data_IF_603089579204
#
_entry.id   IF_603089579204
#
_cell.length_a   1.000
_cell.length_b   1.000
_cell.length_c   1.000
_cell.angle_alpha   90.00
_cell.angle_beta   90.00
_cell.angle_gamma   90.00
#
_symmetry.space_group_name_H-M   'P 1'
#
loop_
_entity.id
_entity.type
_entity.pdbx_description
1 polymer ?
#
# COMPACT_ATOMS: atom_id res chain seq x y z
N UNK A 1 -13.09 -6.75 33.21
CA UNK A 1 -12.90 -7.89 31.26
C UNK A 1 -13.35 -7.21 30.42
N UNK A 2 -12.19 -6.87 30.04
CA UNK A 2 -12.23 -6.22 28.31
C UNK A 2 -12.18 -7.39 27.50
N UNK A 3 -13.21 -7.14 26.53
CA UNK A 3 -13.53 -7.91 25.48
C UNK A 3 -12.63 -7.78 24.24
N UNK A 4 -11.74 -8.31 23.86
CA UNK A 4 -10.12 -8.01 23.08
C UNK A 4 -11.20 -8.82 21.65
N UNK A 5 -11.98 -7.84 20.95
CA UNK A 5 -12.64 -8.67 19.43
C UNK A 5 -11.50 -8.38 18.30
N UNK A 6 -11.76 -9.16 17.44
CA UNK A 6 -11.29 -8.37 16.18
C UNK A 6 -12.40 -7.41 15.57
N UNK A 7 -12.35 -6.26 15.38
CA UNK A 7 -13.49 -5.25 14.95
C UNK A 7 -14.00 -5.47 13.65
N UNK A 8 -13.52 -6.61 12.76
CA UNK A 8 -13.87 -6.93 11.54
C UNK A 8 -13.37 -7.84 10.85
N UNK A 9 -14.00 -9.12 10.45
CA UNK A 9 -13.61 -10.17 9.53
C UNK A 9 -14.08 -9.94 7.91
N UNK A 10 -12.87 -9.56 7.01
CA UNK A 10 -13.45 -9.61 5.89
C UNK A 10 -13.48 -11.10 4.84
N UNK A 11 -14.03 -11.22 4.37
CA UNK A 11 -14.01 -12.72 3.50
C UNK A 11 -13.85 -12.08 2.35
N UNK A 12 -13.26 -12.52 1.58
CA UNK A 12 -13.06 -12.15 0.05
C UNK A 12 -12.87 -13.45 -0.84
N UNK A 13 -13.62 -13.72 -1.85
CA UNK A 13 -14.49 -14.75 -2.26
C UNK A 13 -14.57 -14.42 -3.95
N UNK A 14 -14.77 -14.90 -4.86
CA UNK A 14 -14.98 -14.74 -6.38
C UNK A 14 -14.28 -15.83 -7.27
N UNK A 15 -14.60 -15.54 -8.65
CA UNK A 15 -14.22 -15.88 -9.41
C UNK A 15 -12.67 -16.31 -9.80
N UNK A 16 -12.31 -17.18 -10.39
CA UNK A 16 -10.58 -17.39 -10.38
C UNK A 16 -10.21 -16.27 -11.66
N UNK A 17 -9.36 -15.49 -11.08
CA UNK A 17 -8.73 -14.93 -12.22
C UNK A 17 -9.36 -13.90 -12.03
N UNK A 18 -10.71 -12.80 -11.02
CA UNK A 18 -11.30 -12.03 -10.89
C UNK A 18 -10.69 -10.94 -9.51
N UNK A 19 -9.39 -11.26 -9.01
CA UNK A 19 -8.70 -10.28 -8.71
C UNK A 19 -8.13 -10.59 -7.00
N UNK A 20 -8.50 -11.79 -6.54
CA UNK A 20 -8.77 -11.90 -5.34
C UNK A 20 -7.05 -12.01 -4.34
N UNK A 21 -5.74 -11.93 -5.39
CA UNK A 21 -4.80 -11.48 -4.83
C UNK A 21 -4.46 -10.28 -4.93
N UNK A 22 -5.15 -9.58 -5.61
CA UNK A 22 -4.87 -7.84 -5.20
C UNK A 22 -5.42 -7.69 -4.31
N UNK A 23 -6.87 -8.01 -3.85
CA UNK A 23 -7.32 -7.63 -3.00
C UNK A 23 -7.00 -7.80 -1.98
N UNK A 24 -6.54 -9.42 -1.15
CA UNK A 24 -5.99 -9.66 -0.39
C UNK A 24 -4.99 -8.70 -0.08
N UNK A 25 -4.02 -8.42 -0.76
CA UNK A 25 -3.18 -7.19 -0.73
C UNK A 25 -3.18 -5.65 -0.31
N UNK A 26 -4.86 -5.71 -1.15
CA UNK A 26 -4.86 -4.61 -0.51
C UNK A 26 -5.11 -4.17 0.65
N UNK A 27 -5.82 -5.52 1.42
CA UNK A 27 -5.92 -5.50 2.90
C UNK A 27 -4.76 -5.67 3.81
N UNK A 28 -3.93 -6.22 3.28
CA UNK A 28 -2.64 -6.44 4.30
C UNK A 28 -2.00 -4.67 4.09
N UNK A 29 -2.23 -4.40 3.21
CA UNK A 29 -1.46 -2.78 2.92
C UNK A 29 -2.28 -1.45 4.11
N UNK A 30 -3.12 -1.98 4.36
CA UNK A 30 -3.67 -0.83 5.23
C UNK A 30 -3.83 -1.50 6.50
N UNK A 31 -3.23 -2.74 6.86
CA UNK A 31 -3.04 -3.17 7.98
C UNK A 31 -3.96 -4.31 8.53
N UNK A 32 -4.66 -4.97 7.66
CA UNK A 32 -5.18 -6.53 8.49
C UNK A 32 -4.22 -7.74 8.40
N UNK A 33 -4.76 -8.20 8.98
CA UNK A 33 -3.89 -9.74 9.44
C UNK A 33 -4.90 -10.23 8.03
N UNK A 34 -4.33 -10.47 6.69
CA UNK A 34 -4.95 -11.41 5.75
C UNK A 34 -3.82 -12.75 5.47
N UNK A 35 -5.17 -14.17 5.24
CA UNK A 35 -4.40 -14.99 5.00
C UNK A 35 -5.14 -15.52 3.90
N UNK A 36 -4.71 -15.87 2.37
CA UNK A 36 -5.08 -16.34 1.37
C UNK A 36 -5.06 -17.92 1.72
N UNK A 37 -6.23 -18.14 0.82
CA UNK A 37 -6.28 -20.18 0.89
C UNK A 37 -6.19 -21.12 2.20
N UNK A 38 -6.52 -20.51 3.20
CA UNK A 38 -6.79 -21.15 4.70
C UNK A 38 -8.05 -22.00 4.39
N UNK A 39 -7.63 -23.48 5.01
CA UNK A 39 -8.78 -24.06 5.04
C UNK A 39 -10.02 -23.97 6.06
N UNK A 40 -11.31 -24.13 5.39
CA UNK A 40 -12.36 -23.60 6.10
C UNK A 40 -12.32 -24.09 7.57
N UNK A 41 -11.71 -25.44 7.56
CA UNK A 41 -12.07 -26.12 9.42
C UNK A 41 -11.10 -25.10 10.31
N UNK A 42 -10.16 -24.32 9.57
CA UNK A 42 -9.03 -23.79 10.43
C UNK A 42 -9.41 -22.45 10.92
N UNK A 43 -10.40 -21.69 9.85
CA UNK A 43 -10.42 -20.29 10.33
C UNK A 43 -11.43 -19.88 11.36
N UNK A 44 -11.86 -21.05 12.19
CA UNK A 44 -11.72 -20.87 13.50
C UNK A 44 -10.86 -20.82 14.51
N UNK A 45 -10.20 -21.77 14.31
CA UNK A 45 -8.62 -21.10 15.14
C UNK A 45 -8.20 -20.02 15.14
N UNK A 46 -8.35 -19.48 14.11
CA UNK A 46 -7.64 -18.21 13.50
C UNK A 46 -8.29 -16.82 14.12
N UNK A 47 -10.18 -16.94 13.98
CA UNK A 47 -10.83 -16.10 14.78
C UNK A 47 -10.54 -16.26 15.86
N UNK A 48 -10.75 -16.99 16.91
CA UNK A 48 -10.52 -17.61 18.02
C UNK A 48 -9.13 -17.23 18.82
N UNK A 49 -7.79 -17.22 17.77
CA UNK A 49 -6.90 -16.66 18.61
C UNK A 49 -6.72 -15.75 19.17
N UNK A 50 -6.12 -15.56 20.44
CA UNK A 50 -5.56 -14.30 21.20
C UNK A 50 -4.62 -13.22 20.54
N UNK A 51 -4.68 -13.21 19.76
CA UNK A 51 -3.97 -12.39 18.60
C UNK A 51 -4.63 -10.81 18.29
N UNK A 52 -4.29 -10.22 19.35
CA UNK A 52 -4.96 -9.10 19.84
C UNK A 52 -5.38 -8.34 18.95
N UNK A 53 -6.31 -7.29 18.66
CA UNK A 53 -6.60 -5.87 18.00
C UNK A 53 -6.39 -5.88 16.50
N UNK A 54 -6.30 -6.90 15.68
CA UNK A 54 -6.44 -6.84 14.47
C UNK A 54 -7.68 -6.96 13.32
N UNK A 55 -7.75 -6.44 12.49
CA UNK A 55 -8.54 -6.67 11.67
C UNK A 55 -8.43 -8.11 10.75
N UNK A 56 -9.25 -8.62 10.14
CA UNK A 56 -8.58 -9.90 9.51
C UNK A 56 -9.27 -9.74 8.23
N UNK A 57 -8.61 -10.07 7.28
CA UNK A 57 -9.10 -10.35 5.76
C UNK A 57 -8.80 -12.15 5.23
N UNK A 58 -9.81 -12.88 4.84
CA UNK A 58 -9.41 -13.69 4.36
C UNK A 58 -9.73 -14.17 2.69
N UNK A 59 -9.00 -14.78 2.29
CA UNK A 59 -9.23 -15.16 0.76
C UNK A 59 -9.62 -16.73 0.89
N UNK A 60 -10.52 -17.03 0.42
CA UNK A 60 -11.26 -18.19 0.03
C UNK A 60 -12.07 -18.62 -1.28
N UNK A 61 -12.08 -19.72 -1.93
CA UNK A 61 -12.37 -19.94 -3.02
C UNK A 61 -12.62 -21.54 -3.42
N UNK A 62 -12.31 -22.02 -4.64
CA UNK A 62 -12.58 -23.36 -5.20
C UNK A 62 -11.27 -24.13 -4.64
N UNK A 63 -10.27 -23.76 -4.64
CA UNK A 63 -9.11 -24.62 -4.39
C UNK A 63 -8.68 -24.14 -2.96
N UNK A 64 -9.71 -23.77 -2.17
CA UNK A 64 -9.78 -23.80 -0.36
C UNK A 64 -10.46 -25.07 0.09
N UNK A 65 -9.03 -26.19 0.56
CA UNK A 65 -10.12 -27.03 1.34
C UNK A 65 -11.01 -27.16 1.87
N UNK A 66 -12.51 -28.08 1.50
CA UNK A 66 -13.53 -27.99 2.33
C UNK A 66 -14.29 -26.78 1.92
N UNK A 67 -14.09 -25.92 1.05
CA UNK A 67 -14.52 -24.57 0.34
C UNK A 67 -16.07 -25.65 -0.49
N UNK A 68 -17.28 -25.08 0.74
CA UNK A 68 -18.81 -25.02 -0.28
C UNK A 68 -19.07 -23.82 0.45
N UNK A 69 -20.79 -23.08 -0.52
CA UNK A 69 -21.25 -22.35 -0.24
C UNK A 69 -22.15 -22.67 1.18
N UNK A 70 -22.43 -23.46 1.58
CA UNK A 70 -22.85 -24.56 2.54
C UNK A 70 -21.91 -24.50 3.88
N UNK A 71 -20.49 -24.70 3.58
CA UNK A 71 -19.29 -24.85 4.51
C UNK A 71 -19.19 -23.24 4.89
N UNK A 72 -19.54 -22.41 4.26
CA UNK A 72 -18.80 -20.93 4.03
C UNK A 72 -20.04 -20.31 4.94
N UNK A 73 -21.32 -20.33 4.52
CA UNK A 73 -22.16 -19.98 4.94
C UNK A 73 -22.71 -20.68 6.72
N UNK A 74 -22.15 -21.64 6.99
CA UNK A 74 -22.17 -22.62 8.14
C UNK A 74 -21.35 -21.70 9.37
N UNK A 75 -19.97 -21.05 8.60
CA UNK A 75 -18.82 -20.42 9.30
C UNK A 75 -19.55 -19.37 10.09
N UNK A 76 -20.21 -18.26 8.60
CA UNK A 76 -20.27 -17.32 8.76
C UNK A 76 -21.67 -17.22 10.20
N UNK A 77 -22.57 -18.37 10.18
CA UNK A 77 -23.51 -18.01 11.17
C UNK A 77 -22.67 -18.57 12.33
N UNK A 78 -21.85 -18.68 12.84
CA UNK A 78 -21.00 -18.47 14.31
C UNK A 78 -20.30 -17.62 14.91
N UNK A 79 -20.29 -16.69 13.66
CA UNK A 79 -19.81 -15.16 14.27
C UNK A 79 -20.67 -13.85 14.29
N UNK A 80 -21.99 -14.12 14.78
CA UNK A 80 -22.79 -13.05 14.87
C UNK A 80 -22.77 -12.20 15.51
N UNK A 81 -21.84 -12.18 16.87
CA UNK A 81 -21.04 -10.93 17.33
C UNK A 81 -19.71 -10.12 16.55
N UNK A 82 -19.08 -10.23 15.45
CA UNK A 82 -18.48 -9.61 14.66
C UNK A 82 -19.04 -8.84 13.37
N UNK A 83 -18.31 -8.10 13.17
CA UNK A 83 -18.70 -7.24 12.12
C UNK A 83 -18.28 -8.41 10.85
N UNK A 84 -18.97 -8.80 9.98
CA UNK A 84 -18.19 -9.75 9.16
C UNK A 84 -19.14 -9.40 7.66
N UNK A 85 -18.23 -9.02 6.80
CA UNK A 85 -18.29 -8.35 5.35
C UNK A 85 -17.36 -9.75 4.53
N UNK A 86 -18.21 -9.92 3.46
CA UNK A 86 -18.35 -11.01 2.42
C UNK A 86 -18.13 -9.73 1.29
N UNK A 87 -17.12 -9.86 0.50
CA UNK A 87 -16.98 -9.47 -0.64
C UNK A 87 -16.35 -10.57 -1.84
N UNK A 88 -17.79 -10.29 -2.93
CA UNK A 88 -17.35 -11.11 -3.74
C UNK A 88 -17.01 -10.49 -5.28
N UNK A 89 -15.83 -10.85 -5.87
CA UNK A 89 -15.17 -10.41 -7.21
C UNK A 89 -16.12 -10.99 -7.99
N UNK A 90 -16.49 -10.52 -8.97
CA UNK A 90 -16.89 -10.95 -10.25
C UNK A 90 -16.13 -10.36 -11.75
N UNK A 91 -16.80 -10.78 -12.32
CA UNK A 91 -16.06 -10.93 -13.72
C UNK A 91 -16.45 -11.32 -15.25
N UNK A 92 -16.65 -10.81 -16.34
CA UNK A 92 -16.47 -11.52 -17.37
C UNK A 92 -15.70 -12.56 -17.67
N UNK A 93 -16.86 -13.48 -17.98
CA UNK A 93 -16.11 -14.65 -18.29
C UNK A 93 -15.11 -14.89 -19.45
N UNK A 94 -15.64 -13.71 -20.71
CA UNK A 94 -14.52 -13.96 -21.73
C UNK A 94 -13.16 -12.73 -21.68
N UNK A 95 -13.70 -11.85 -20.15
CA UNK A 95 -12.93 -11.68 -19.63
C UNK A 95 -11.52 -12.27 -19.25
N UNK A 96 -12.32 -13.23 -17.91
CA UNK A 96 -10.98 -14.13 -17.69
C UNK A 96 -10.57 -15.13 -18.04
N UNK A 97 -11.10 -15.70 -19.23
CA UNK A 97 -10.68 -16.12 -20.43
C UNK A 97 -9.12 -15.94 -20.98
N UNK A 98 -9.47 -14.52 -21.36
CA UNK A 98 -8.48 -13.49 -21.56
C UNK A 98 -7.03 -13.73 -20.42
N UNK A 99 -7.93 -13.44 -19.46
CA UNK A 99 -6.41 -13.20 -17.89
C UNK A 99 -5.74 -14.59 -17.54
N UNK A 100 -6.46 -15.40 -18.21
CA UNK A 100 -6.09 -16.68 -17.79
C UNK A 100 -4.80 -17.03 -18.87
N UNK A 101 -5.06 -16.62 -20.21
CA UNK A 101 -4.27 -16.79 -21.45
C UNK A 101 -2.95 -16.10 -21.45
N UNK A 102 -3.24 -14.84 -20.79
CA UNK A 102 -2.26 -13.79 -20.52
C UNK A 102 -1.25 -14.11 -19.43
N UNK A 103 -1.50 -15.12 -18.17
CA UNK A 103 -0.86 -15.44 -17.02
C UNK A 103 -0.74 -16.70 -17.55
N UNK A 104 -1.04 -17.37 -18.36
CA UNK A 104 -0.57 -18.82 -18.54
C UNK A 104 -0.52 -19.82 -16.95
N UNK A 105 -1.68 -19.23 -16.09
CA UNK A 105 -2.17 -20.21 -15.24
C UNK A 105 -3.22 -21.44 -15.58
N UNK A 106 -2.86 -22.41 -14.70
CA UNK A 106 -3.95 -24.14 -14.91
C UNK A 106 -5.16 -22.83 -14.12
N UNK A 107 -6.35 -23.62 -14.98
CA UNK A 107 -7.84 -23.33 -13.93
C UNK A 107 -7.46 -24.31 -12.83
N UNK A 108 -8.16 -24.29 -11.94
CA UNK A 108 -8.15 -25.58 -10.78
C UNK A 108 -9.30 -26.51 -11.39
N UNK A 109 -10.44 -26.12 -11.96
CA UNK A 109 -11.15 -27.06 -12.56
C UNK A 109 -10.86 -27.98 -14.15
N UNK A 110 -9.27 -27.11 -14.66
CA UNK A 110 -9.67 -27.57 -15.86
C UNK A 110 -8.55 -29.04 -16.55
N UNK A 111 -8.88 -29.87 -15.50
CA UNK A 111 -8.12 -31.33 -15.89
C UNK A 111 -8.60 -32.32 -16.73
N UNK A 112 -9.75 -32.42 -16.59
CA UNK A 112 -10.60 -32.73 -18.73
C UNK A 112 -11.11 -31.93 -19.26
N UNK A 113 -12.04 -30.44 -18.69
CA UNK A 113 -12.65 -29.52 -19.41
C UNK A 113 -11.85 -28.53 -20.20
N UNK A 114 -12.17 -28.09 -21.21
CA UNK A 114 -12.00 -26.70 -21.52
C UNK A 114 -11.69 -25.34 -20.52
N UNK A 115 -10.76 -24.35 -20.67
CA UNK A 115 -10.95 -23.41 -19.90
C UNK A 115 -12.36 -22.85 -19.58
N UNK A 116 -13.02 -22.57 -20.92
CA UNK A 116 -13.85 -21.72 -20.74
C UNK A 116 -15.41 -22.93 -19.84
N UNK A 117 -15.13 -24.15 -19.99
CA UNK A 117 -16.93 -24.88 -19.45
C UNK A 117 -15.90 -24.92 -17.76
N UNK A 118 -14.55 -24.85 -17.59
CA UNK A 118 -14.42 -24.90 -16.36
C UNK A 118 -14.63 -23.75 -15.54
N UNK A 119 -14.58 -22.20 -16.26
CA UNK A 119 -15.13 -21.09 -15.89
C UNK A 119 -16.48 -20.75 -15.22
N UNK A 120 -17.10 -21.29 -16.54
CA UNK A 120 -18.61 -21.58 -16.30
C UNK A 120 -19.36 -22.25 -15.11
N UNK A 121 -18.72 -23.52 -15.03
CA UNK A 121 -19.12 -24.25 -13.91
C UNK A 121 -18.36 -23.56 -12.71
N UNK A 122 -17.07 -22.93 -12.45
CA UNK A 122 -17.03 -22.55 -11.09
C UNK A 122 -17.89 -20.76 -11.36
N UNK A 123 -18.66 -20.53 -11.69
CA UNK A 123 -19.38 -19.38 -11.66
C UNK A 123 -20.67 -20.13 -11.63
N UNK A 124 -21.27 -20.81 -11.93
CA UNK A 124 -22.64 -21.27 -11.21
C UNK A 124 -22.37 -21.98 -9.92
N UNK A 125 -21.40 -22.55 -9.41
CA UNK A 125 -21.04 -22.87 -8.18
C UNK A 125 -20.78 -22.12 -7.14
N UNK A 126 -20.44 -21.16 -7.55
CA UNK A 126 -20.31 -19.71 -6.70
C UNK A 126 -21.60 -19.05 -7.13
N UNK A 127 -22.47 -19.08 -7.48
CA UNK A 127 -24.05 -18.23 -7.53
C UNK A 127 -24.54 -18.28 -6.13
N UNK A 128 -24.39 -18.92 -5.95
CA UNK A 128 -25.07 -18.94 -4.05
C UNK A 128 -24.01 -18.21 -3.15
N UNK A 129 -22.88 -18.24 -3.12
CA UNK A 129 -22.24 -16.96 -2.31
C UNK A 129 -22.11 -15.58 -2.61
N UNK A 130 -22.54 -15.39 -3.86
CA UNK A 130 -22.91 -13.97 -4.80
C UNK A 130 -24.53 -13.53 -4.29
N UNK A 131 -25.21 -14.35 -3.91
CA UNK A 131 -26.67 -13.96 -3.49
C UNK A 131 -26.87 -13.18 -2.19
N UNK A 132 -25.56 -13.68 -1.48
CA UNK A 132 -25.76 -13.48 0.14
C UNK A 132 -24.45 -12.17 0.15
N UNK A 133 -23.74 -12.21 -0.70
CA UNK A 133 -22.25 -11.43 -0.12
C UNK A 133 -23.06 -10.14 0.22
N UNK A 134 -22.12 -9.02 1.11
CA UNK A 134 -22.49 -8.23 1.33
C UNK A 134 -21.99 -7.10 0.24
N UNK A 135 -20.92 -7.00 -0.16
CA UNK A 135 -20.51 -6.34 -1.44
C UNK A 135 -19.99 -7.36 -2.55
N UNK A 136 -20.78 -6.92 -3.75
CA UNK A 136 -20.04 -7.49 -5.36
C UNK A 136 -19.53 -6.42 -5.58
N UNK A 137 -18.34 -7.12 -6.82
CA UNK A 137 -17.35 -5.75 -7.02
C UNK A 137 -17.17 -6.26 -8.44
N UNK A 138 -17.61 -5.98 -9.54
CA UNK A 138 -17.40 -6.30 -10.86
C UNK A 138 -16.08 -5.73 -11.43
N UNK A 139 -14.85 -6.54 -11.52
CA UNK A 139 -14.03 -6.15 -12.05
C UNK A 139 -13.28 -6.60 -13.65
N UNK A 140 -14.66 -6.63 -14.29
CA UNK A 140 -14.51 -6.81 -15.82
C UNK A 140 -13.42 -5.53 -16.49
N UNK A 141 -13.58 -4.36 -16.25
CA UNK A 141 -12.88 -3.27 -16.88
C UNK A 141 -11.15 -3.04 -15.81
N UNK A 142 -11.68 -3.42 -14.72
CA UNK A 142 -10.70 -2.52 -13.62
C UNK A 142 -9.11 -3.36 -13.71
N UNK A 143 -8.06 -2.17 -13.78
CA UNK A 143 -7.43 -2.20 -13.74
C UNK A 143 -6.83 -2.92 -11.96
N UNK A 144 -5.64 -3.53 -11.43
CA UNK A 144 -5.33 -3.48 -9.90
C UNK A 144 -5.33 -2.51 -9.12
N UNK A 145 -5.34 -1.20 -9.97
CA UNK A 145 -5.64 -0.22 -9.41
C UNK A 145 -7.18 0.73 -8.91
N UNK A 146 -7.84 0.33 -9.92
CA UNK A 146 -9.31 0.52 -9.63
C UNK A 146 -10.00 -0.34 -8.61
N UNK A 147 -9.48 -1.82 -8.71
CA UNK A 147 -10.26 -2.45 -7.68
C UNK A 147 -9.56 -1.86 -6.04
N UNK A 148 -8.53 -1.59 -6.34
CA UNK A 148 -8.01 -0.98 -4.73
C UNK A 148 -8.86 0.04 -4.21
N UNK A 149 -9.25 1.05 -5.45
CA UNK A 149 -9.68 2.30 -4.86
C UNK A 149 -11.10 1.80 -4.72
N UNK A 150 -11.87 1.27 -5.41
CA UNK A 150 -13.34 0.56 -5.30
C UNK A 150 -13.07 -0.21 -3.83
N UNK A 151 -12.24 -1.09 -3.33
CA UNK A 151 -12.60 -1.84 -2.16
C UNK A 151 -12.42 -0.84 -1.08
N UNK A 152 -11.40 0.39 -1.25
CA UNK A 152 -10.84 1.22 0.29
C UNK A 152 -12.01 2.20 -0.03
N UNK A 153 -13.02 2.60 -1.17
CA UNK A 153 -14.36 2.97 -0.32
C UNK A 153 -15.25 2.72 -0.15
N UNK A 154 -15.79 1.08 -0.93
CA UNK A 154 -16.70 0.03 -0.05
C UNK A 154 -16.53 -0.07 1.81
N UNK A 155 -15.41 0.21 1.90
CA UNK A 155 -15.11 -0.35 3.42
C UNK A 155 -14.76 0.50 4.27
N UNK A 156 -15.25 1.95 3.99
CA UNK A 156 -15.15 3.50 4.76
C UNK A 156 -13.89 3.32 5.69
N UNK A 157 -12.89 2.69 4.60
CA UNK A 157 -11.46 2.83 5.70
C UNK A 157 -10.85 3.79 5.48
N UNK A 158 -11.18 4.85 6.31
CA UNK A 158 -10.89 6.01 6.17
C UNK A 158 -9.59 6.45 6.70
N UNK A 159 -9.00 5.07 7.57
CA UNK A 159 -7.69 5.18 7.72
C UNK A 159 -6.49 4.50 6.86
N UNK A 160 -6.49 4.12 5.52
CA UNK A 160 -5.44 3.86 4.45
C UNK A 160 -4.04 4.75 5.30
N UNK A 161 -3.21 3.92 5.54
CA UNK A 161 -2.00 4.47 5.20
C UNK A 161 -1.77 5.60 4.74
N UNK A 162 -1.76 6.43 4.85
CA UNK A 162 -1.95 7.31 3.79
C UNK A 162 -0.64 7.70 2.55
N UNK A 163 -0.84 7.62 1.29
CA UNK A 163 0.39 7.72 0.94
C UNK A 163 1.35 8.31 1.47
N UNK A 164 2.56 8.43 1.82
CA UNK A 164 3.77 8.80 1.93
C UNK A 164 4.56 9.09 1.06
N UNK A 165 5.30 10.80 1.22
CA UNK A 165 6.61 11.05 0.93
C UNK A 165 7.49 10.79 2.36
N UNK A 166 8.96 10.02 1.63
CA UNK A 166 9.94 10.04 2.98
C UNK A 166 11.09 10.87 1.79
N UNK A 167 10.98 11.57 2.78
CA UNK A 167 12.44 12.33 2.89
C UNK A 167 13.65 12.17 3.62
N UNK A 168 14.90 11.87 3.19
CA UNK A 168 16.02 11.74 3.40
C UNK A 168 17.41 12.50 3.70
N UNK A 169 17.96 13.27 4.39
CA UNK A 169 19.41 13.73 4.04
C UNK A 169 20.46 12.30 4.32
N UNK A 170 21.08 12.72 3.38
CA UNK A 170 22.80 11.41 3.27
C UNK A 170 23.81 12.45 3.22
N UNK A 171 24.71 11.71 3.26
CA UNK A 171 26.14 11.66 3.31
C UNK A 171 26.56 10.95 1.89
N UNK A 172 27.24 11.89 0.74
CA UNK A 172 28.01 10.87 -0.09
C UNK A 172 29.17 10.16 0.54
N UNK A 173 30.36 11.08 1.19
CA UNK A 173 31.20 9.92 1.81
C UNK A 173 30.92 8.88 2.76
N UNK A 174 29.29 8.44 2.80
CA UNK A 174 29.19 7.25 3.48
C UNK A 174 28.12 6.72 2.22
N UNK A 175 28.00 6.86 1.39
CA UNK A 175 27.30 6.19 -0.07
C UNK A 175 26.31 6.84 0.21
N UNK A 176 25.45 6.13 -1.32
CA UNK A 176 24.23 6.38 -1.44
C UNK A 176 23.09 5.15 -0.94
N UNK A 177 22.12 6.01 -0.70
CA UNK A 177 21.09 5.19 0.37
C UNK A 177 20.44 4.42 -0.82
N UNK A 178 20.20 3.03 -0.41
CA UNK A 178 19.37 2.06 -1.31
C UNK A 178 18.14 1.96 -1.16
N UNK A 179 17.29 1.77 -2.28
CA UNK A 179 15.93 1.92 -2.86
C UNK A 179 15.07 3.31 -2.21
N UNK A 180 16.02 3.96 -2.89
CA UNK A 180 14.85 5.54 -3.53
C UNK A 180 14.88 5.69 -4.47
N UNK A 181 13.38 6.51 -4.98
CA UNK A 181 12.88 6.25 -6.87
C UNK A 181 14.08 7.81 -6.38
N UNK A 182 13.95 8.76 -6.33
CA UNK A 182 14.76 9.81 -6.71
C UNK A 182 16.11 9.96 -6.04
N UNK A 183 17.10 10.64 -6.09
CA UNK A 183 18.09 11.40 -5.29
C UNK A 183 18.60 12.79 -6.00
N UNK A 184 19.10 13.55 -5.61
CA UNK A 184 19.06 14.84 -5.65
C UNK A 184 20.50 15.38 -5.14
N UNK A 185 21.66 16.02 -5.91
CA UNK A 185 22.27 16.50 -5.46
C UNK A 185 22.51 17.84 -4.78
N UNK A 186 22.98 18.37 -3.43
CA UNK A 186 22.90 19.11 -3.08
C UNK A 186 24.21 20.03 -2.97
N UNK A 187 25.33 19.33 -3.69
CA UNK A 187 27.10 20.18 -3.16
C UNK A 187 27.05 21.26 -3.72
N UNK A 188 26.32 21.78 -4.81
CA UNK A 188 26.53 22.89 -5.15
C UNK A 188 26.03 24.15 -4.25
N UNK A 189 25.15 23.91 -3.26
CA UNK A 189 24.33 25.49 -2.72
C UNK A 189 25.72 25.43 -1.60
N UNK A 190 25.42 26.74 -1.45
CA UNK A 190 26.10 27.42 -0.06
C UNK A 190 26.72 26.42 0.69
N UNK A 191 27.79 26.41 1.20
CA UNK A 191 28.55 25.36 2.23
C UNK A 191 28.78 26.43 3.45
N UNK A 192 28.36 25.95 4.42
CA UNK A 192 28.57 26.78 5.96
C UNK A 192 29.68 26.14 6.48
N UNK A 193 30.27 24.71 5.70
CA UNK A 193 31.17 24.76 6.84
C UNK A 193 32.50 25.48 6.91
N UNK A 194 32.71 26.53 5.87
CA UNK A 194 33.82 27.30 6.17
C UNK A 194 33.60 29.13 6.64
N UNK A 195 32.35 28.83 7.12
CA UNK A 195 31.97 29.64 8.16
C UNK A 195 32.40 29.40 9.25
N UNK A 196 33.20 29.91 10.25
CA UNK A 196 33.40 29.54 11.61
C UNK A 196 32.29 28.89 12.49
N UNK A 197 31.57 30.39 12.64
CA UNK A 197 30.03 30.18 13.55
C UNK A 197 28.86 28.77 13.03
N UNK A 198 28.97 28.69 11.74
CA UNK A 198 28.23 27.71 11.08
C UNK A 198 28.64 26.54 11.41
N UNK A 199 29.82 26.09 11.31
CA UNK A 199 30.47 25.06 10.89
C UNK A 199 30.29 23.67 11.85
N UNK A 200 30.61 23.81 13.23
CA UNK A 200 30.06 22.90 14.27
C UNK A 200 28.07 22.43 14.71
N UNK A 201 27.33 23.45 13.52
CA UNK A 201 25.95 23.55 14.09
C UNK A 201 25.88 22.15 12.18
N UNK A 202 24.21 22.15 12.77
CA UNK A 202 23.95 21.44 11.53
C UNK A 202 23.02 21.99 10.62
N UNK A 203 22.23 21.43 9.49
CA UNK A 203 20.89 22.19 9.35
C UNK A 203 19.64 21.66 9.86
N UNK A 204 19.45 21.53 11.36
CA UNK A 204 18.33 22.21 12.04
C UNK A 204 18.54 23.58 12.66
N UNK A 205 19.90 23.95 12.64
CA UNK A 205 20.19 25.31 13.19
C UNK A 205 19.17 26.35 12.33
N UNK A 206 18.56 27.47 13.01
CA UNK A 206 18.00 28.42 12.19
C UNK A 206 19.37 29.05 11.50
N UNK A 207 20.32 29.71 12.07
CA UNK A 207 21.36 30.22 11.10
C UNK A 207 21.72 29.44 10.26
N UNK A 208 21.83 28.55 10.14
CA UNK A 208 22.08 27.47 9.01
C UNK A 208 21.49 27.46 7.71
N UNK A 209 20.06 27.14 8.19
CA UNK A 209 19.32 27.41 7.67
C UNK A 209 18.98 28.92 6.77
N UNK A 210 19.56 30.54 7.29
CA UNK A 210 19.33 31.03 6.46
C UNK A 210 20.46 31.44 6.00
N UNK A 211 21.49 30.93 6.18
CA UNK A 211 22.90 30.98 5.23
C UNK A 211 22.80 30.37 3.69
N UNK A 212 22.51 28.77 4.12
CA UNK A 212 22.14 27.69 3.06
C UNK A 212 20.95 28.66 2.06
N UNK A 213 20.13 29.03 2.64
CA UNK A 213 18.49 29.27 1.67
C UNK A 213 18.57 30.73 1.16
N UNK A 214 19.45 31.09 1.60
CA UNK A 214 19.64 32.94 0.86
C UNK A 214 19.93 32.58 0.16
N UNK A 215 21.15 31.62 -1.14
CA UNK A 215 21.03 31.85 -2.19
C UNK A 215 20.30 31.42 -3.52
N UNK A 216 20.42 32.65 -4.12
CA UNK A 216 19.92 32.40 -5.50
C UNK A 216 19.70 31.04 -5.57
N UNK A 217 20.71 29.97 -6.57
CA UNK A 217 20.77 29.05 -6.46
C UNK A 217 19.79 27.91 -6.12
N UNK A 218 19.87 28.20 -4.27
CA UNK A 218 19.04 27.61 -3.59
C UNK A 218 17.06 27.80 -4.12
N UNK A 219 17.29 28.90 -3.72
CA UNK A 219 15.31 29.19 -4.18
C UNK A 219 15.14 28.58 -5.65
N UNK A 220 16.11 28.82 -6.37
CA UNK A 220 15.62 28.25 -8.29
C UNK A 220 15.45 26.53 -7.47
N UNK A 221 16.43 26.27 -7.17
CA UNK A 221 16.19 24.67 -7.10
C UNK A 221 15.73 24.12 -5.96
N UNK A 222 15.11 24.56 -5.23
CA UNK A 222 13.78 24.33 -3.99
C UNK A 222 12.50 24.48 -4.99
N UNK A 223 12.53 25.61 -5.70
CA UNK A 223 11.66 25.46 -6.63
C UNK A 223 11.23 24.73 -7.83
N UNK A 224 11.72 24.19 -8.39
CA UNK A 224 12.17 23.18 -9.84
C UNK A 224 11.81 21.84 -9.08
N UNK A 225 12.42 21.62 -7.72
CA UNK A 225 12.46 20.11 -7.19
C UNK A 225 10.66 20.19 -6.47
N UNK A 226 10.49 21.29 -5.74
CA UNK A 226 9.08 21.30 -5.43
C UNK A 226 7.97 20.99 -6.53
N UNK A 227 7.97 21.52 -7.82
CA UNK A 227 6.95 21.38 -8.78
C UNK A 227 7.48 20.57 -9.68
N UNK A 228 8.69 19.36 -9.41
CA UNK A 228 8.63 17.70 -9.91
C UNK A 228 7.99 16.82 -9.10
N UNK A 229 7.97 17.49 -7.83
CA UNK A 229 7.53 16.39 -6.43
C UNK A 229 6.22 16.29 -6.94
N UNK A 230 5.69 17.85 -6.53
CA UNK A 230 4.00 17.92 -7.26
C UNK A 230 3.58 16.68 -8.55
N UNK A 231 3.86 17.22 -9.61
CA UNK A 231 3.99 16.73 -10.79
C UNK A 231 3.96 14.94 -10.57
N UNK A 232 4.80 14.35 -10.03
CA UNK A 232 4.83 12.97 -9.60
C UNK A 232 3.82 12.82 -8.45
N UNK A 233 4.07 13.09 -7.74
CA UNK A 233 3.43 12.62 -6.69
C UNK A 233 2.05 11.77 -7.04
N UNK A 234 0.84 12.39 -8.16
CA UNK A 234 -0.03 11.82 -8.80
C UNK A 234 -0.02 10.83 -9.84
N UNK A 235 1.43 10.89 -10.41
CA UNK A 235 1.71 9.54 -11.25
C UNK A 235 2.32 8.50 -9.86
N UNK A 236 2.73 8.17 -8.72
CA UNK A 236 3.38 7.42 -8.21
C UNK A 236 2.52 6.83 -7.32
N UNK A 237 1.54 7.71 -6.96
CA UNK A 237 -0.18 7.30 -6.65
C UNK A 237 -0.77 6.00 -7.48
N UNK A 238 -0.96 6.39 -9.14
CA UNK A 238 -1.58 5.72 -10.41
C UNK A 238 -1.06 4.82 -10.39
N UNK A 239 0.28 4.16 -9.68
CA UNK A 239 1.27 2.90 -10.19
C UNK A 239 0.71 2.01 -8.75
N UNK A 240 0.16 3.19 -8.06
CA UNK A 240 -0.08 1.75 -6.78
C UNK A 240 0.99 1.85 -5.42
N UNK A 241 1.85 2.42 -5.40
CA UNK A 241 2.81 3.05 -4.43
C UNK A 241 2.61 3.61 -3.77
N UNK A 242 2.17 2.81 -1.98
CA UNK A 242 2.71 3.17 -0.63
C UNK A 242 2.85 4.62 -0.46
N UNK A 243 4.11 4.48 -0.88
CA UNK A 243 5.35 5.78 -0.59
C UNK A 243 5.99 6.01 -1.57
N UNK A 244 6.41 7.71 -2.44
CA UNK A 244 7.25 8.19 -2.60
C UNK A 244 8.87 8.33 -1.94
N UNK A 245 9.87 7.81 -2.23
CA UNK A 245 10.85 7.83 -1.48
C UNK A 245 12.05 9.06 -2.42
N UNK A 246 12.84 9.97 -1.31
CA UNK A 246 13.65 10.54 -2.08
C UNK A 246 14.70 11.36 -1.13
N UNK A 247 15.75 10.60 -1.61
CA UNK A 247 17.12 11.17 -0.99
C UNK A 247 17.85 12.37 -1.38
N UNK A 248 18.35 13.74 -0.61
CA UNK A 248 19.06 14.71 -0.94
C UNK A 248 20.37 14.30 -0.22
N UNK A 249 21.40 14.36 -1.21
CA UNK A 249 23.01 14.32 -0.44
C UNK A 249 23.36 15.65 -0.40
N UNK A 250 24.53 16.20 0.57
CA UNK A 250 25.80 16.38 0.37
C UNK A 250 27.27 15.79 1.02
N UNK A 251 28.22 16.48 0.97
CA UNK A 251 29.32 15.75 1.28
C UNK A 251 29.37 15.16 2.35
N UNK A 252 29.03 15.84 3.51
CA UNK A 252 29.16 15.11 5.05
C UNK A 252 27.88 15.00 5.85
N UNK A 253 26.25 15.17 4.86
CA UNK A 253 24.99 15.02 5.39
C UNK A 253 24.89 15.61 6.25
N UNK A 254 25.34 16.88 6.98
CA UNK A 254 25.23 17.62 8.29
C UNK A 254 24.35 19.16 7.71
N UNK A 255 24.45 20.07 6.81
CA UNK A 255 24.41 20.88 6.33
C UNK A 255 23.25 21.00 5.56
N UNK A 256 23.89 21.14 4.23
CA UNK A 256 23.00 21.28 3.25
C UNK A 256 21.94 20.62 2.82
N UNK A 257 22.09 19.31 2.42
CA UNK A 257 21.26 18.27 2.13
C UNK A 257 19.69 18.26 3.71
N UNK A 258 20.51 18.51 4.70
CA UNK A 258 19.59 18.42 5.97
C UNK A 258 18.52 19.57 5.80
N UNK A 259 19.27 20.82 5.71
CA UNK A 259 18.40 22.20 5.52
C UNK A 259 17.32 22.06 4.31
N UNK A 260 17.81 21.46 3.14
CA UNK A 260 16.80 21.23 1.95
C UNK A 260 15.96 20.14 2.07
N UNK A 261 15.66 19.21 2.81
CA UNK A 261 14.90 18.22 3.47
C UNK A 261 13.94 19.19 4.46
N UNK A 262 14.85 19.55 5.26
CA UNK A 262 13.57 20.26 6.36
C UNK A 262 12.41 20.97 5.70
N UNK A 263 13.60 21.91 4.90
CA UNK A 263 12.21 23.18 4.13
C UNK A 263 11.51 22.63 3.34
N UNK A 264 11.78 21.41 2.79
CA UNK A 264 10.88 20.87 1.65
C UNK A 264 10.06 19.76 2.80
N UNK A 265 10.59 19.31 3.64
CA UNK A 265 9.52 18.54 4.69
C UNK A 265 8.24 19.69 5.04
N UNK A 266 8.39 20.92 5.78
CA UNK A 266 7.60 21.65 5.99
C UNK A 266 6.73 22.34 4.71
N UNK A 267 7.13 22.76 3.83
CA UNK A 267 6.47 23.31 2.58
C UNK A 267 5.42 21.84 2.27
N UNK A 268 5.56 20.99 2.22
CA UNK A 268 4.48 19.80 1.75
C UNK A 268 3.90 19.15 2.33
N UNK A 269 4.31 19.77 3.93
CA UNK A 269 3.20 19.36 5.46
C UNK A 269 2.20 20.44 4.87
N UNK A 270 2.68 21.54 4.68
CA UNK A 270 1.94 22.39 4.33
C UNK A 270 0.69 22.70 3.61
N UNK A 271 1.40 21.90 2.24
CA UNK A 271 0.20 21.75 1.25
C UNK A 271 -0.39 20.56 1.27
N UNK A 272 -0.23 20.27 2.78
CA UNK A 272 -1.42 19.19 2.97
C UNK A 272 -1.27 17.22 2.43
N UNK A 273 0.74 17.39 2.52
CA UNK A 273 0.83 16.03 1.88
C UNK A 273 1.34 15.29 3.43
N UNK A 274 1.51 13.61 3.38
CA UNK A 274 1.87 13.40 4.61
C UNK A 274 3.56 12.77 4.15
N UNK A 275 4.12 14.15 4.98
CA UNK A 275 6.00 13.74 4.97
C UNK A 275 6.68 13.12 6.43
N UNK A 276 7.44 12.26 5.96
CA UNK A 276 8.25 11.17 6.87
C UNK A 276 9.40 11.94 5.99
N UNK A 277 10.01 12.59 7.34
CA UNK A 277 11.88 12.74 7.16
C UNK A 277 12.82 12.25 8.39
N UNK A 278 14.03 12.11 7.67
CA UNK A 278 15.10 11.63 8.56
C UNK A 278 16.58 11.85 8.09
N UNK A 279 17.03 12.01 9.00
CA UNK A 279 18.76 12.69 8.37
C UNK A 279 19.37 11.30 8.94
N UNK A 280 19.97 10.55 7.54
CA UNK A 280 20.64 9.18 8.09
C UNK A 280 22.04 9.43 8.52
N UNK A 281 22.63 10.41 8.36
CA UNK A 281 23.86 10.80 9.11
C UNK A 281 24.16 12.03 9.57
N UNK A 282 22.98 12.30 10.81
CA UNK A 282 22.59 12.95 12.12
C UNK A 282 22.36 12.13 12.85
N UNK A 283 23.46 12.10 14.44
CA UNK A 283 23.22 12.08 15.41
C UNK A 283 21.50 12.29 15.75
N UNK A 284 20.91 11.34 16.15
CA UNK A 284 19.60 11.57 16.45
C UNK A 284 19.21 12.61 17.94
#
# INVERSE_FOLDING_TARGET
METNHYNQLIIITGASGAGRTTAINVFEDVGFESVDNIPISMIDSLVLSKMRNKNLALGVDIRTREFSPENLRKLLSKYKKMVVKIIFLDCDSNKLLKRFNETRRSHPLSGVKSLSEALVEEMEYLKPIKDFANIIIDTTDYSPTDLREELLNNLSIAKIKKFSILLQSFSYKNGLPRNFDMIFDCRFLKNPYWISHLKELDGRDKKVQDFVSSSREFKIFFSKVLSLINFLIPQVQKEGKSQFSIGFGCTGGQHRSVVFVNMLSNKLNSDGHNVLSNHRDLPN
#
